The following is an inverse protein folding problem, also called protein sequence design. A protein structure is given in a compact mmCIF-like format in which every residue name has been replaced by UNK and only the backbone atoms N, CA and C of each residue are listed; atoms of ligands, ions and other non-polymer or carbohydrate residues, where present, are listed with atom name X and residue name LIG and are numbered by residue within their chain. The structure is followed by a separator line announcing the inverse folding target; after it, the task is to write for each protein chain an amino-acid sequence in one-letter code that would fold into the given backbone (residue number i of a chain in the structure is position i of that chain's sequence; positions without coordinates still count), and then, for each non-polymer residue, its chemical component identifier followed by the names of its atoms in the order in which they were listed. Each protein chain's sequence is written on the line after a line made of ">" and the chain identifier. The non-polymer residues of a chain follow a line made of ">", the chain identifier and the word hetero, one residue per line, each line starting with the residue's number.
data_IF_290942707486
#
_entry.id   IF_290942707486
#
_cell.length_a   1.000
_cell.length_b   1.000
_cell.length_c   1.000
_cell.angle_alpha   90.00
_cell.angle_beta   90.00
_cell.angle_gamma   90.00
#
_symmetry.space_group_name_H-M   'P 1'
#
loop_
_entity.id
_entity.type
_entity.pdbx_description
1 polymer ?
#
# COMPACT_ATOMS: atom_id res chain seq x y z
N UNK A 1 14.97 87.94 -18.69
CA UNK A 1 14.32 86.68 -19.01
C UNK A 1 14.59 85.40 -18.32
N UNK A 2 14.52 85.07 -16.90
CA UNK A 2 15.09 83.46 -16.38
C UNK A 2 14.34 82.77 -16.63
N UNK A 3 14.42 81.74 -17.07
CA UNK A 3 13.25 79.79 -17.26
C UNK A 3 14.62 78.96 -16.06
N UNK A 4 13.05 79.11 -15.18
CA UNK A 4 14.12 77.73 -13.90
C UNK A 4 13.16 76.34 -14.61
N UNK A 5 14.15 75.57 -14.76
CA UNK A 5 13.70 73.99 -15.27
C UNK A 5 13.39 73.73 -13.59
N UNK A 6 12.58 73.11 -13.46
CA UNK A 6 11.74 72.19 -12.72
C UNK A 6 12.00 70.78 -12.71
N UNK A 7 12.93 69.87 -12.11
CA UNK A 7 13.29 68.56 -12.64
C UNK A 7 12.18 67.81 -11.88
N UNK A 8 11.45 67.05 -12.34
CA UNK A 8 10.62 65.96 -11.77
C UNK A 8 11.07 64.63 -11.91
N UNK A 9 11.80 64.17 -10.50
CA UNK A 9 12.26 62.82 -10.10
C UNK A 9 10.82 61.91 -10.43
N UNK A 10 11.19 60.81 -10.81
CA UNK A 10 10.27 59.42 -11.27
C UNK A 10 10.72 59.04 -9.75
N UNK A 11 10.27 58.31 -8.95
CA UNK A 11 10.47 57.44 -8.02
C UNK A 11 9.60 55.78 -8.62
N UNK A 12 10.53 55.64 -9.04
CA UNK A 12 10.39 53.96 -9.70
C UNK A 12 9.93 52.79 -7.95
N UNK A 13 8.89 52.74 -7.96
CA UNK A 13 8.34 51.49 -6.33
C UNK A 13 8.90 50.43 -7.35
N UNK A 14 9.53 49.42 -7.12
CA UNK A 14 9.98 48.30 -7.46
C UNK A 14 8.99 47.26 -6.89
N UNK A 15 8.14 46.66 -7.33
CA UNK A 15 7.16 45.95 -6.94
C UNK A 15 7.77 44.59 -6.89
N UNK A 16 8.10 44.10 -5.25
CA UNK A 16 8.79 42.97 -4.94
C UNK A 16 7.77 41.93 -4.69
N UNK A 17 7.18 41.19 -6.12
CA UNK A 17 6.27 39.80 -6.17
C UNK A 17 6.62 38.82 -5.31
N UNK A 18 6.31 38.16 -4.29
CA UNK A 18 6.37 37.42 -3.17
C UNK A 18 6.67 35.87 -4.99
N UNK A 19 7.83 35.45 -4.95
CA UNK A 19 8.37 34.31 -5.73
C UNK A 19 7.68 33.53 -4.60
N UNK A 20 6.36 32.93 -5.26
CA UNK A 20 6.00 31.48 -4.48
C UNK A 20 7.19 30.61 -5.09
N UNK A 21 7.75 29.87 -4.02
CA UNK A 21 8.55 28.63 -4.11
C UNK A 21 7.85 27.49 -5.00
N UNK A 22 7.83 27.54 -5.95
CA UNK A 22 7.13 26.25 -6.80
C UNK A 22 7.24 24.60 -6.21
N UNK A 23 6.85 24.12 -5.84
CA UNK A 23 7.45 23.10 -5.41
C UNK A 23 7.98 22.09 -6.68
N UNK A 24 9.58 22.23 -6.02
CA UNK A 24 10.33 22.07 -7.40
C UNK A 24 9.84 20.57 -7.84
N UNK A 25 9.75 20.36 -8.99
CA UNK A 25 9.81 19.21 -9.25
C UNK A 25 10.85 18.10 -8.73
N UNK A 26 10.41 17.03 -8.16
CA UNK A 26 11.22 16.06 -7.44
C UNK A 26 11.20 14.99 -8.66
N UNK A 27 12.48 14.06 -9.34
CA UNK A 27 12.08 13.82 -10.70
C UNK A 27 11.93 12.28 -9.52
N UNK A 28 11.37 11.11 -10.43
CA UNK A 28 10.46 9.96 -9.79
C UNK A 28 11.74 9.08 -8.85
N UNK A 29 11.25 8.62 -8.11
CA UNK A 29 12.29 7.96 -6.80
C UNK A 29 12.66 7.26 -8.11
N UNK A 30 14.14 6.34 -8.35
CA UNK A 30 14.21 5.97 -8.95
C UNK A 30 14.57 4.45 -8.16
N UNK A 31 13.60 3.15 -9.07
CA UNK A 31 13.68 1.96 -7.90
C UNK A 31 15.29 1.18 -7.84
N UNK A 32 15.76 0.98 -6.60
CA UNK A 32 16.98 0.06 -6.65
C UNK A 32 17.00 -1.35 -6.95
N UNK A 33 15.89 -2.09 -7.05
CA UNK A 33 15.48 -3.04 -7.55
C UNK A 33 15.34 -3.16 -9.27
N UNK A 34 16.03 -1.92 -9.96
CA UNK A 34 15.77 -1.93 -11.37
C UNK A 34 16.80 -1.85 -11.79
N UNK A 35 17.30 -2.39 -13.04
CA UNK A 35 18.52 -2.38 -14.09
C UNK A 35 19.88 -3.48 -13.65
N UNK A 36 21.14 -2.88 -13.43
CA UNK A 36 22.58 -3.51 -13.57
C UNK A 36 22.21 -3.26 -11.59
N UNK A 37 22.12 -2.51 -10.53
CA UNK A 37 21.61 -2.18 -9.64
C UNK A 37 21.14 -3.46 -8.76
N UNK A 38 20.44 -3.97 -9.59
CA UNK A 38 19.45 -4.78 -8.78
C UNK A 38 19.91 -6.42 -8.87
N UNK A 39 20.88 -6.70 -9.75
CA UNK A 39 22.28 -7.91 -9.58
C UNK A 39 23.09 -8.14 -7.92
N UNK A 40 23.23 -7.28 -7.53
CA UNK A 40 23.87 -6.91 -6.11
C UNK A 40 22.78 -6.91 -4.95
N UNK A 41 21.30 -6.72 -5.01
CA UNK A 41 20.43 -6.55 -4.50
C UNK A 41 19.78 -7.65 -4.16
N UNK A 42 19.24 -8.20 -2.48
CA UNK A 42 17.98 -8.93 -2.17
C UNK A 42 16.85 -8.65 -2.87
N UNK A 43 16.14 -7.82 -3.72
CA UNK A 43 14.98 -7.37 -3.65
C UNK A 43 13.77 -7.82 -3.34
N UNK A 44 12.92 -7.07 -2.40
CA UNK A 44 11.87 -7.71 -2.33
C UNK A 44 10.72 -7.63 -3.47
N UNK A 45 10.11 -8.43 -3.13
CA UNK A 45 8.15 -8.94 -4.18
C UNK A 45 7.12 -9.31 -3.50
N UNK A 46 6.44 -7.99 -3.28
CA UNK A 46 5.05 -8.55 -2.73
C UNK A 46 4.10 -9.01 -3.58
N UNK A 47 3.44 -9.86 -3.29
CA UNK A 47 2.10 -10.04 -4.35
C UNK A 47 0.96 -10.61 -3.23
N UNK A 48 0.23 -10.25 -4.22
CA UNK A 48 -1.79 -10.81 -3.10
C UNK A 48 -2.12 -11.89 -4.38
N UNK A 49 -2.58 -12.97 -3.08
CA UNK A 49 -3.49 -13.55 -3.78
C UNK A 49 -4.40 -13.70 -4.37
N UNK A 50 -4.99 -14.36 -5.18
CA UNK A 50 -6.39 -14.25 -5.46
C UNK A 50 -7.48 -14.19 -4.66
N UNK A 51 -8.34 -13.44 -4.40
CA UNK A 51 -9.27 -13.52 -3.17
C UNK A 51 -10.00 -14.61 -2.92
N UNK A 52 -10.04 -15.05 -1.62
CA UNK A 52 -10.58 -16.43 -1.29
C UNK A 52 -11.67 -16.44 -0.24
N UNK A 53 -11.84 -17.57 0.31
CA UNK A 53 -13.13 -17.69 1.22
C UNK A 53 -13.97 -16.56 1.30
N UNK A 54 -14.65 -16.87 -0.14
CA UNK A 54 -15.60 -15.40 -0.34
C UNK A 54 -16.75 -16.20 0.29
N UNK A 55 -17.70 -14.76 1.04
CA UNK A 55 -19.40 -14.77 1.63
C UNK A 55 -19.63 -13.67 1.22
N UNK A 56 -21.08 -13.94 1.90
CA UNK A 56 -22.08 -12.61 1.48
C UNK A 56 -22.42 -12.23 3.00
N UNK A 57 -23.05 -11.31 3.74
CA UNK A 57 -23.62 -10.84 4.63
C UNK A 57 -24.50 -9.49 4.64
N UNK A 58 -25.25 -9.96 5.50
CA UNK A 58 -26.20 -8.36 5.61
C UNK A 58 -25.70 -7.12 7.04
N UNK A 59 -25.43 -6.29 6.83
CA UNK A 59 -25.58 -5.48 7.76
C UNK A 59 -25.96 -4.04 7.52
N UNK A 60 -26.66 -3.47 8.27
CA UNK A 60 -27.41 -2.19 7.95
C UNK A 60 -28.05 -1.89 6.77
N UNK A 61 -28.74 -2.37 6.26
CA UNK A 61 -29.31 -2.47 4.98
C UNK A 61 -27.94 -2.63 3.95
N UNK A 62 -27.01 -3.04 4.08
CA UNK A 62 -26.14 -3.01 2.94
C UNK A 62 -25.56 -4.64 3.05
N UNK A 63 -25.33 -5.27 1.76
CA UNK A 63 -25.26 -5.96 1.12
C UNK A 63 -23.74 -6.07 1.09
N UNK A 64 -22.69 -6.82 1.84
CA UNK A 64 -21.46 -6.54 2.02
C UNK A 64 -20.46 -8.27 1.07
N UNK A 65 -20.10 -8.08 0.01
CA UNK A 65 -18.74 -9.56 -0.02
C UNK A 65 -17.85 -9.31 0.76
N UNK A 66 -17.38 -10.25 1.28
CA UNK A 66 -16.48 -10.56 1.75
C UNK A 66 -15.38 -11.87 1.36
N UNK A 67 -14.04 -11.30 1.73
CA UNK A 67 -13.09 -12.48 1.06
C UNK A 67 -11.66 -11.87 1.87
N UNK A 68 -10.76 -13.75 1.93
CA UNK A 68 -9.45 -13.53 2.48
C UNK A 68 -9.04 -12.62 1.78
N UNK A 69 -7.61 -11.77 2.09
CA UNK A 69 -6.78 -11.34 1.37
C UNK A 69 -5.13 -12.26 2.33
N UNK A 70 -4.69 -12.53 0.99
CA UNK A 70 -3.17 -13.36 1.33
C UNK A 70 -1.98 -12.11 0.58
N UNK A 71 -0.99 -11.26 1.27
CA UNK A 71 0.16 -11.01 1.20
C UNK A 71 0.86 -11.49 1.10
N UNK A 72 1.74 -11.88 -0.27
CA UNK A 72 2.48 -13.00 -0.30
C UNK A 72 4.21 -12.33 -0.05
N UNK A 73 5.28 -12.55 0.44
CA UNK A 73 6.88 -12.17 0.14
C UNK A 73 7.31 -13.37 -1.12
N UNK A 74 7.25 -12.75 -2.07
CA UNK A 74 8.01 -13.75 -2.96
C UNK A 74 9.57 -13.64 -3.81
N UNK A 75 9.70 -12.30 -3.15
CA UNK A 75 11.17 -11.73 -3.78
C UNK A 75 12.47 -12.59 -2.81
N UNK A 76 13.71 -12.47 -3.67
CA UNK A 76 14.85 -12.64 -3.19
C UNK A 76 15.14 -12.17 -1.57
N UNK A 77 14.76 -11.05 -1.26
CA UNK A 77 14.53 -10.79 0.05
C UNK A 77 13.47 -9.88 1.05
N UNK A 78 13.69 -10.23 2.26
CA UNK A 78 12.52 -9.85 2.47
C UNK A 78 11.90 -8.68 2.23
N UNK A 79 10.71 -8.17 2.58
CA UNK A 79 10.06 -6.50 2.34
C UNK A 79 10.32 -6.14 4.21
N UNK A 80 11.36 -4.87 4.36
CA UNK A 80 11.91 -4.88 5.42
C UNK A 80 11.39 -3.34 5.34
N UNK A 81 10.43 -3.07 6.60
CA UNK A 81 10.33 -1.36 6.63
C UNK A 81 10.65 -1.03 8.00
N UNK A 82 11.28 -0.10 7.92
CA UNK A 82 11.41 0.96 9.48
C UNK A 82 10.74 2.65 9.52
N UNK A 83 9.67 2.36 10.05
CA UNK A 83 8.91 3.23 10.70
C UNK A 83 10.02 4.61 11.57
N UNK A 84 9.96 6.11 11.42
CA UNK A 84 10.29 6.71 12.59
C UNK A 84 9.01 7.88 12.41
N UNK A 85 8.89 7.99 13.44
CA UNK A 85 7.69 8.66 14.35
C UNK A 85 7.69 10.27 13.33
N UNK A 86 7.04 10.82 12.67
CA UNK A 86 6.91 12.32 12.29
C UNK A 86 5.75 12.94 12.60
N UNK A 87 4.26 12.37 13.45
CA UNK A 87 3.52 12.79 14.00
C UNK A 87 2.63 12.10 15.23
N UNK A 88 1.28 12.63 15.70
CA UNK A 88 0.97 11.56 16.78
C UNK A 88 0.28 10.25 16.24
N UNK A 89 0.43 10.29 15.54
CA UNK A 89 -0.51 8.54 14.68
C UNK A 89 0.20 8.30 13.30
N UNK A 90 1.47 9.66 12.82
CA UNK A 90 2.01 8.55 11.78
C UNK A 90 3.58 8.55 12.42
N UNK A 91 4.10 7.80 11.11
CA UNK A 91 5.44 7.57 10.95
C UNK A 91 5.79 7.70 9.60
N UNK A 92 7.37 8.40 8.98
CA UNK A 92 7.52 8.05 7.73
C UNK A 92 8.68 7.03 7.90
N UNK A 93 8.22 6.15 6.57
CA UNK A 93 8.88 4.97 6.12
C UNK A 93 10.00 4.69 5.29
N UNK A 94 11.07 4.41 5.98
CA UNK A 94 12.15 3.54 5.11
C UNK A 94 11.87 2.13 4.77
N UNK A 95 12.62 2.21 3.83
CA UNK A 95 12.69 0.38 3.44
C UNK A 95 14.10 0.10 3.34
N UNK A 96 14.87 -1.63 4.05
CA UNK A 96 15.98 -1.72 4.12
C UNK A 96 16.06 -3.01 2.69
N UNK A 97 17.00 -2.81 2.11
CA UNK A 97 16.84 -3.69 1.07
C UNK A 97 18.93 -4.14 0.83
N UNK A 98 18.40 -5.64 1.22
CA UNK A 98 19.59 -5.80 1.57
C UNK A 98 20.98 -6.82 0.44
N UNK A 99 22.28 -6.76 0.29
CA UNK A 99 23.07 -6.86 -0.65
C UNK A 99 23.08 -8.64 -0.37
N UNK A 100 23.63 -9.01 -1.75
CA UNK A 100 24.24 -10.42 -2.24
C UNK A 100 25.75 -10.06 -1.34
N UNK A 101 26.02 -11.08 -0.22
CA UNK A 101 27.14 -11.01 0.16
C UNK A 101 26.79 -10.50 1.81
N UNK A 102 25.75 -9.54 2.23
CA UNK A 102 25.88 -9.24 3.73
C UNK A 102 25.55 -7.65 3.57
N UNK A 103 25.15 -6.90 4.58
CA UNK A 103 24.83 -5.55 4.60
C UNK A 103 23.50 -5.18 3.98
N UNK A 104 23.02 -4.06 4.00
CA UNK A 104 22.05 -3.77 3.15
C UNK A 104 22.03 -2.14 2.71
N UNK A 105 21.20 -1.37 2.05
CA UNK A 105 20.50 -0.53 1.43
C UNK A 105 19.94 0.44 2.21
N UNK A 106 19.42 1.42 2.58
CA UNK A 106 18.31 2.48 3.25
C UNK A 106 17.65 2.82 2.33
N UNK A 107 16.30 3.10 2.01
CA UNK A 107 15.91 3.95 0.87
C UNK A 107 14.93 4.83 1.64
N UNK A 108 14.49 5.33 1.41
CA UNK A 108 13.31 6.39 1.76
C UNK A 108 12.05 6.06 0.72
N UNK A 109 10.98 5.88 1.01
CA UNK A 109 9.60 5.14 0.88
C UNK A 109 8.76 6.42 0.38
N UNK A 110 7.61 5.81 -0.04
CA UNK A 110 6.42 6.89 -0.19
C UNK A 110 5.56 6.23 0.66
N UNK A 111 5.48 4.90 0.97
CA UNK A 111 4.84 4.78 2.17
C UNK A 111 4.99 5.32 3.71
N UNK A 112 4.01 5.04 4.48
CA UNK A 112 3.82 5.72 6.05
C UNK A 112 3.24 4.31 6.84
N UNK A 113 3.34 4.83 7.92
CA UNK A 113 3.02 3.68 9.00
C UNK A 113 1.53 4.74 9.54
N UNK A 114 0.38 4.55 10.07
CA UNK A 114 -0.62 5.19 10.93
C UNK A 114 -1.23 3.86 11.89
N UNK A 115 -1.09 4.95 12.85
CA UNK A 115 -1.98 4.08 14.74
C UNK A 115 -3.52 3.66 13.90
N UNK A 116 -3.93 2.44 14.03
CA UNK A 116 -5.28 2.75 13.59
C UNK A 116 -6.07 1.32 14.30
N UNK A 117 -7.07 1.95 14.21
CA UNK A 117 -8.40 1.26 15.37
C UNK A 117 -8.96 0.43 14.44
N UNK A 118 -9.05 -0.85 15.08
CA UNK A 118 -9.61 -1.82 14.13
C UNK A 118 -10.98 -2.47 15.18
N UNK A 119 -11.15 -2.25 16.34
CA UNK A 119 -11.91 -2.48 17.34
C UNK A 119 -11.25 -3.50 18.15
N UNK A 120 -11.91 -3.53 19.16
CA UNK A 120 -11.32 -4.30 20.38
C UNK A 120 -11.35 -6.11 20.07
N UNK A 121 -12.67 -6.27 19.47
CA UNK A 121 -12.14 -7.45 18.80
C UNK A 121 -11.40 -7.85 18.13
N UNK A 122 -10.52 -6.87 17.36
CA UNK A 122 -9.68 -7.16 16.21
C UNK A 122 -8.64 -6.77 16.86
N UNK A 123 -8.34 -6.53 18.15
CA UNK A 123 -7.24 -6.19 18.80
C UNK A 123 -7.27 -4.89 19.61
N UNK A 124 -7.39 -4.35 19.22
CA UNK A 124 -7.70 -2.57 19.42
C UNK A 124 -6.99 -2.19 18.05
N UNK A 125 -6.35 -0.91 18.74
CA UNK A 125 -5.02 -0.09 17.85
C UNK A 125 -3.94 -0.50 17.62
N UNK A 126 -3.19 -0.20 16.58
CA UNK A 126 -2.00 -0.78 16.50
C UNK A 126 -1.23 -0.02 14.78
N UNK A 127 0.12 0.20 14.64
CA UNK A 127 0.68 0.34 13.71
C UNK A 127 0.38 -0.44 12.20
N UNK A 128 0.26 0.33 11.04
CA UNK A 128 -0.49 -0.67 10.25
C UNK A 128 0.45 0.24 8.93
N UNK A 129 0.87 -0.32 7.90
CA UNK A 129 1.36 0.39 6.69
C UNK A 129 0.35 1.02 6.09
N UNK A 130 0.19 2.36 5.53
CA UNK A 130 -1.37 3.15 5.43
C UNK A 130 -1.47 2.52 3.96
N UNK A 131 -2.44 2.40 3.17
CA UNK A 131 -2.99 2.29 1.92
C UNK A 131 -2.13 1.26 0.85
N UNK A 132 -1.29 0.37 1.73
CA UNK A 132 -0.82 -0.85 1.13
C UNK A 132 -1.61 -1.91 0.53
N UNK A 133 -2.86 -1.75 0.82
CA UNK A 133 -4.07 -2.79 -0.59
C UNK A 133 -5.12 -1.16 -0.88
N UNK A 134 -5.52 -2.04 -2.13
CA UNK A 134 -6.58 -1.38 -2.32
C UNK A 134 -7.45 -3.02 -2.96
N UNK A 135 -8.76 -3.06 -2.78
CA UNK A 135 -9.52 -3.30 -3.25
C UNK A 135 -10.56 -3.05 -4.23
N UNK A 136 -11.21 -3.87 -5.06
CA UNK A 136 -12.05 -2.94 -6.32
C UNK A 136 -13.08 -3.73 -7.13
N UNK A 137 -14.17 -3.44 -7.42
CA UNK A 137 -14.60 -4.83 -8.00
C UNK A 137 -15.24 -3.74 -9.32
N UNK A 138 -14.89 -4.52 -10.62
CA UNK A 138 -15.24 -4.03 -12.04
C UNK A 138 -15.72 -4.64 -12.49
N UNK A 139 -16.76 -3.85 -13.19
CA UNK A 139 -17.42 -5.36 -14.31
C UNK A 139 -16.81 -6.14 -15.50
N UNK A 140 -17.15 -6.95 -15.53
CA UNK A 140 -16.63 -8.16 -17.08
C UNK A 140 -17.44 -7.48 -17.80
N UNK A 141 -16.81 -6.74 -19.09
CA UNK A 141 -17.51 -6.54 -20.42
C UNK A 141 -17.69 -7.89 -21.27
N UNK A 142 -18.36 -7.59 -22.28
CA UNK A 142 -18.81 -8.85 -23.30
C UNK A 142 -17.59 -9.02 -23.67
N UNK A 143 -16.74 -8.65 -24.06
CA UNK A 143 -15.06 -9.05 -24.92
C UNK A 143 -14.54 -9.58 -23.58
N UNK A 144 -14.26 -9.28 -22.25
CA UNK A 144 -13.85 -10.28 -21.61
C UNK A 144 -13.31 -8.86 -20.71
N UNK A 145 -12.65 -8.26 -21.00
CA UNK A 145 -12.12 -7.03 -20.62
C UNK A 145 -12.77 -6.58 -19.52
N UNK A 146 -12.35 -5.43 -18.56
CA UNK A 146 -12.76 -5.12 -17.41
C UNK A 146 -13.72 -3.63 -17.72
N UNK A 147 -14.48 -3.54 -17.03
CA UNK A 147 -15.30 -1.90 -17.24
C UNK A 147 -13.93 -0.99 -16.11
N UNK A 148 -14.82 0.27 -15.60
CA UNK A 148 -14.11 1.03 -14.77
C UNK A 148 -14.46 0.84 -13.21
N UNK A 149 -13.86 0.86 -12.18
CA UNK A 149 -14.50 0.43 -11.04
C UNK A 149 -16.07 1.17 -10.61
N UNK A 150 -16.71 0.19 -10.18
CA UNK A 150 -17.52 0.19 -9.78
C UNK A 150 -18.27 0.49 -8.23
N UNK A 151 -17.02 -0.30 -7.23
CA UNK A 151 -17.08 -0.23 -5.84
C UNK A 151 -15.36 -0.38 -5.61
N UNK A 152 -15.24 -0.22 -4.23
CA UNK A 152 -14.40 -0.11 -3.81
C UNK A 152 -14.41 -0.50 -2.02
N UNK A 153 -13.44 -1.62 -1.62
CA UNK A 153 -13.66 -1.69 0.11
C UNK A 153 -12.79 -0.54 0.79
N UNK A 154 -13.67 -0.66 2.26
CA UNK A 154 -12.80 -0.20 2.92
C UNK A 154 -11.08 -0.12 3.95
N UNK A 155 -10.89 -1.83 3.38
CA UNK A 155 -9.60 -1.68 3.86
C UNK A 155 -8.69 -1.25 2.65
N UNK A 156 -7.56 -0.79 3.98
CA UNK A 156 -6.50 -0.33 2.86
C UNK A 156 -5.65 -0.50 3.68
N UNK A 157 -5.32 -0.71 5.22
CA UNK A 157 -4.03 -0.77 5.87
C UNK A 157 -3.54 -1.66 6.19
N UNK A 158 -2.30 -2.18 6.62
CA UNK A 158 -2.18 -3.58 6.84
C UNK A 158 -1.08 -3.85 7.76
N UNK A 159 -0.88 -4.75 9.04
CA UNK A 159 0.09 -4.55 9.94
C UNK A 159 1.03 -5.41 9.06
N UNK A 160 2.11 -5.76 8.29
CA UNK A 160 2.36 -6.27 7.24
C UNK A 160 3.66 -7.12 8.61
N UNK A 161 3.50 -8.43 8.43
CA UNK A 161 3.71 -9.47 9.37
C UNK A 161 3.98 -10.65 8.95
N UNK A 162 4.94 -11.67 9.30
CA UNK A 162 5.21 -13.07 9.48
C UNK A 162 3.90 -14.07 9.85
N UNK A 163 2.89 -14.22 8.91
CA UNK A 163 1.51 -14.69 9.91
C UNK A 163 1.61 -16.09 9.17
N UNK A 164 2.06 -17.02 7.83
CA UNK A 164 1.65 -17.90 7.57
C UNK A 164 3.20 -18.25 6.67
N UNK A 165 3.68 -19.51 7.30
CA UNK A 165 4.75 -20.01 5.51
C UNK A 165 4.08 -20.43 4.54
N UNK A 166 3.82 -19.81 3.68
CA UNK A 166 3.33 -20.18 2.22
C UNK A 166 4.61 -20.65 1.06
N UNK A 167 5.56 -20.82 1.19
CA UNK A 167 6.35 -21.28 0.37
C UNK A 167 7.41 -21.38 1.07
N UNK A 168 7.67 -22.56 1.79
CA UNK A 168 8.80 -22.88 2.22
C UNK A 168 10.50 -22.63 1.16
N UNK A 169 11.50 -22.63 1.45
CA UNK A 169 12.37 -23.15 0.67
C UNK A 169 13.72 -22.31 1.29
N UNK A 170 14.73 -22.36 0.35
CA UNK A 170 16.27 -22.25 0.92
C UNK A 170 16.48 -21.20 2.02
N UNK A 171 15.54 -19.76 1.20
CA UNK A 171 15.94 -18.66 1.80
C UNK A 171 14.88 -17.90 2.85
N UNK A 172 13.55 -18.90 2.81
CA UNK A 172 12.75 -18.52 3.43
C UNK A 172 12.87 -19.21 5.11
N UNK A 173 13.18 -18.08 6.18
CA UNK A 173 12.73 -19.14 7.49
C UNK A 173 12.20 -19.87 8.24
N UNK A 174 12.72 -20.60 8.82
CA UNK A 174 11.64 -21.28 9.48
C UNK A 174 10.62 -21.33 10.47
N UNK A 175 10.96 -19.71 11.45
CA UNK A 175 10.36 -18.91 12.24
C UNK A 175 10.02 -17.54 11.80
N UNK A 176 8.89 -17.09 12.20
CA UNK A 176 8.19 -16.02 11.79
C UNK A 176 9.33 -15.00 12.22
N UNK A 177 9.70 -13.83 11.38
CA UNK A 177 10.64 -12.82 11.93
C UNK A 177 10.24 -11.39 12.32
N UNK A 178 9.19 -11.26 11.75
CA UNK A 178 8.33 -10.01 11.77
C UNK A 178 6.87 -10.60 12.53
N UNK A 179 7.47 -9.80 13.72
CA UNK A 179 5.86 -10.27 14.95
C UNK A 179 4.92 -9.27 14.55
N UNK A 180 3.85 -9.70 15.43
CA UNK A 180 2.46 -8.85 15.11
C UNK A 180 2.87 -7.28 15.26
N UNK A 181 2.16 -6.30 14.81
CA UNK A 181 2.47 -5.33 14.55
C UNK A 181 2.44 -4.22 16.52
N UNK A 182 3.20 -3.31 16.90
CA UNK A 182 3.07 -2.85 17.70
C UNK A 182 1.61 -1.86 18.40
N UNK A 183 0.97 -1.85 19.38
CA UNK A 183 0.36 -1.42 19.76
C UNK A 183 0.59 -0.32 20.88
N UNK A 184 1.42 0.31 21.05
CA UNK A 184 2.12 1.77 21.84
C UNK A 184 1.97 2.35 20.95
N UNK A 185 0.89 3.44 21.36
CA UNK A 185 0.50 4.46 20.26
C UNK A 185 1.83 5.60 20.62
N UNK A 186 2.67 5.52 21.68
CA UNK A 186 3.67 6.33 21.81
C UNK A 186 5.18 5.74 21.67
N UNK A 187 5.43 4.80 20.83
CA UNK A 187 7.00 4.17 19.87
C UNK A 187 7.16 5.40 19.70
N UNK A 188 8.48 5.45 19.27
CA UNK A 188 9.18 6.39 18.47
C UNK A 188 9.86 5.79 17.06
N UNK A 189 9.79 4.64 17.18
CA UNK A 189 9.82 3.57 16.04
C UNK A 189 9.51 2.17 16.02
N UNK A 190 9.15 2.17 14.66
CA UNK A 190 8.74 0.27 14.83
C UNK A 190 9.27 -0.03 13.58
N UNK A 191 9.13 -1.31 13.43
CA UNK A 191 9.63 -2.18 11.83
C UNK A 191 8.71 -2.88 11.71
N UNK A 192 7.91 -3.29 10.69
CA UNK A 192 6.76 -4.09 10.08
C UNK A 192 7.86 -4.49 8.89
N UNK A 193 7.44 -5.86 8.25
CA UNK A 193 7.25 -6.11 7.04
C UNK A 193 7.14 -8.00 6.93
N UNK A 194 7.39 -8.77 6.12
CA UNK A 194 7.61 -10.27 5.71
C UNK A 194 8.83 -10.79 5.10
N UNK A 195 9.30 -11.89 5.71
CA UNK A 195 10.38 -12.89 5.35
C UNK A 195 9.78 -13.18 4.08
N UNK A 196 11.06 -13.64 3.36
CA UNK A 196 10.63 -14.20 1.69
C UNK A 196 10.55 -15.57 2.57
N UNK A 197 9.11 -16.15 1.33
CA UNK A 197 8.50 -17.13 1.45
C UNK A 197 7.02 -17.09 2.53
N UNK A 198 7.24 -16.20 3.21
CA UNK A 198 6.22 -15.78 4.51
C UNK A 198 4.67 -14.61 3.81
N UNK A 199 3.22 -15.15 4.17
CA UNK A 199 2.14 -14.75 3.75
C UNK A 199 1.93 -13.68 5.24
N UNK A 200 1.03 -12.54 5.09
CA UNK A 200 0.38 -11.41 6.01
C UNK A 200 -1.11 -11.63 5.53
N UNK A 201 -2.00 -12.53 5.58
CA UNK A 201 -3.50 -13.37 5.72
C UNK A 201 -4.08 -12.67 6.43
N UNK A 202 -5.46 -12.08 6.00
CA UNK A 202 -6.23 -11.08 6.82
C UNK A 202 -7.29 -11.84 6.16
N UNK A 203 -8.32 -12.79 7.44
CA UNK A 203 -9.58 -13.91 6.91
C UNK A 203 -10.38 -12.60 6.85
N UNK A 204 -11.57 -13.20 6.06
CA UNK A 204 -12.31 -12.94 5.17
C UNK A 204 -13.21 -12.08 6.03
N UNK A 205 -13.65 -12.34 7.99
CA UNK A 205 -14.39 -11.73 8.50
C UNK A 205 -13.57 -10.83 9.14
N UNK A 206 -12.18 -10.49 8.68
CA UNK A 206 -11.09 -9.26 9.37
C UNK A 206 -12.03 -7.79 9.58
N UNK A 207 -11.71 -6.99 10.10
CA UNK A 207 -12.01 -5.44 10.17
C UNK A 207 -11.59 -4.83 8.32
N UNK A 208 -12.97 -4.55 8.04
CA UNK A 208 -13.35 -4.05 6.75
C UNK A 208 -13.10 -4.69 5.45
N UNK A 209 -13.00 -6.34 5.53
CA UNK A 209 -12.24 -7.13 4.31
C UNK A 209 -13.55 -7.22 3.65
N UNK A 210 -14.35 -6.14 3.34
CA UNK A 210 -15.48 -6.36 2.53
C UNK A 210 -15.88 -5.15 1.12
N UNK A 211 -16.60 -5.46 0.57
CA UNK A 211 -16.82 -4.68 -0.40
C UNK A 211 -18.62 -4.76 -0.29
N UNK A 212 -18.90 -3.65 -0.41
CA UNK A 212 -21.12 -2.99 -0.41
C UNK A 212 -21.19 -3.63 -2.23
N UNK A 213 -21.84 -4.50 -2.10
CA UNK A 213 -21.64 -5.36 -3.13
C UNK A 213 -23.97 -4.82 -3.57
N UNK A 214 -24.19 -4.53 -2.66
CA UNK A 214 -25.82 -3.97 -2.84
C UNK A 214 -26.40 -3.58 -3.87
N UNK A 215 -27.70 -3.84 -5.21
CA UNK A 215 -28.08 -3.65 -6.31
C UNK A 215 -27.02 -3.98 -7.32
N UNK A 216 -25.83 -4.47 -6.80
CA UNK A 216 -24.91 -4.58 -8.21
C UNK A 216 -25.81 -6.18 -8.97
N UNK A 217 -25.43 -6.37 -10.02
CA UNK A 217 -26.49 -7.49 -10.72
C UNK A 217 -25.09 -7.69 -11.78
N UNK A 218 -24.89 -9.23 -12.42
CA UNK A 218 -23.86 -9.17 -13.23
C UNK A 218 -22.82 -10.34 -13.34
N UNK A 219 -21.56 -10.00 -13.73
CA UNK A 219 -20.08 -10.49 -13.84
C UNK A 219 -19.58 -9.79 -13.49
N UNK A 220 -18.75 -9.85 -12.48
CA UNK A 220 -17.38 -8.40 -11.60
C UNK A 220 -16.55 -9.81 -11.74
N UNK A 221 -15.36 -8.17 -11.87
CA UNK A 221 -13.57 -8.58 -11.54
C UNK A 221 -13.63 -8.16 -10.01
N UNK A 222 -13.47 -8.99 -9.02
CA UNK A 222 -13.07 -8.37 -7.65
C UNK A 222 -11.66 -8.86 -7.65
N UNK A 223 -10.79 -7.34 -7.97
CA UNK A 223 -9.41 -7.10 -7.98
C UNK A 223 -8.95 -7.06 -6.64
N UNK A 224 -7.95 -7.31 -6.08
CA UNK A 224 -7.41 -7.02 -4.72
C UNK A 224 -5.40 -6.64 -5.40
N UNK A 225 -5.25 -5.19 -4.79
CA UNK A 225 -4.32 -4.78 -5.34
C UNK A 225 -2.98 -4.82 -4.15
N UNK A 226 -1.84 -5.38 -3.79
CA UNK A 226 -0.58 -4.99 -2.97
C UNK A 226 0.41 -3.37 -3.48
N UNK A 227 0.17 -2.48 -2.61
CA UNK A 227 1.34 -1.47 -3.31
C UNK A 227 0.68 -0.51 -4.58
N UNK A 228 -0.68 -0.18 -4.26
CA UNK A 228 -1.68 0.07 -5.87
C UNK A 228 -0.71 1.57 -5.91
N UNK A 229 0.18 2.16 -4.98
CA UNK A 229 0.39 3.71 -4.99
C UNK A 229 1.89 3.45 -5.63
N UNK A 230 2.74 2.23 -5.60
CA UNK A 230 4.12 1.95 -5.90
C UNK A 230 4.79 2.98 -5.00
N UNK A 231 4.80 2.64 -3.98
CA UNK A 231 5.41 3.78 -2.57
C UNK A 231 6.46 3.03 -2.08
N UNK A 232 6.80 1.30 -2.21
CA UNK A 232 7.64 0.52 -1.59
C UNK A 232 8.36 0.19 -2.81
N UNK A 233 9.99 -0.21 -2.51
CA UNK A 233 10.48 -0.61 -3.85
C UNK A 233 10.88 -1.74 -4.00
N UNK A 234 10.29 -2.67 -5.29
CA UNK A 234 10.02 -4.25 -5.18
C UNK A 234 10.79 -4.59 -6.52
N UNK A 235 11.39 -5.85 -7.07
CA UNK A 235 11.92 -6.26 -8.21
C UNK A 235 10.96 -6.34 -9.23
N UNK A 236 9.69 -6.25 -8.87
CA UNK A 236 8.94 -6.64 -9.91
C UNK A 236 7.07 -5.87 -9.33
N UNK A 237 7.14 -5.01 -9.77
CA UNK A 237 5.77 -3.94 -9.73
C UNK A 237 4.44 -4.63 -10.89
N UNK A 238 4.67 -5.08 -11.72
CA UNK A 238 3.45 -5.57 -12.76
C UNK A 238 2.38 -6.84 -12.28
N UNK A 239 2.98 -7.40 -11.10
CA UNK A 239 2.07 -8.65 -10.34
C UNK A 239 1.81 -8.38 -9.32
N UNK A 240 1.46 -7.03 -8.60
CA UNK A 240 1.20 -6.85 -7.28
C UNK A 240 -0.17 -7.40 -7.23
N UNK A 241 -0.90 -7.32 -8.21
CA UNK A 241 -2.24 -7.32 -8.73
C UNK A 241 -3.19 -8.89 -8.45
N UNK A 242 -4.09 -9.48 -8.44
CA UNK A 242 -4.80 -10.43 -8.75
C UNK A 242 -6.32 -10.47 -8.31
N UNK A 243 -7.01 -11.22 -9.10
CA UNK A 243 -8.67 -10.97 -8.85
C UNK A 243 -9.32 -12.67 -8.94
N UNK A 244 -10.46 -12.35 -8.50
CA UNK A 244 -11.40 -13.83 -9.01
C UNK A 244 -12.76 -13.17 -9.59
N UNK A 245 -13.34 -14.13 -10.47
CA UNK A 245 -14.61 -13.16 -11.29
C UNK A 245 -15.87 -13.63 -10.60
N UNK A 246 -16.32 -13.09 -10.60
CA UNK A 246 -17.88 -12.90 -9.21
C UNK A 246 -18.99 -13.15 -10.18
N UNK A 247 -20.04 -13.51 -9.93
CA UNK A 247 -21.51 -13.67 -10.22
C UNK A 247 -22.38 -12.71 -8.84
N UNK A 248 -22.52 -11.80 -9.18
CA UNK A 248 -23.87 -11.14 -8.38
C UNK A 248 -25.50 -11.07 -9.01
N UNK A 249 -26.01 -11.27 -7.56
CA UNK A 249 -26.11 -11.84 -6.75
C UNK A 249 -25.16 -12.89 -6.18
N UNK A 250 -24.26 -12.64 -5.18
CA UNK A 250 -23.23 -13.67 -4.96
C UNK A 250 -23.54 -15.35 -4.37
N UNK A 251 -23.14 -16.32 -4.95
CA UNK A 251 -24.22 -17.53 -5.28
C UNK A 251 -22.60 -18.55 -4.92
N UNK A 252 -21.39 -18.05 -4.74
CA UNK A 252 -20.46 -18.64 -5.03
C UNK A 252 -19.83 -18.96 -6.40
N UNK A 253 -20.50 -18.92 -7.06
CA UNK A 253 -20.45 -19.40 -8.36
C UNK A 253 -19.74 -18.45 -9.28
N UNK A 254 -18.48 -18.95 -10.03
CA UNK A 254 -17.85 -17.85 -11.00
C UNK A 254 -18.23 -17.82 -12.06
N UNK A 255 -18.11 -16.72 -12.60
CA UNK A 255 -18.62 -16.23 -13.85
C UNK A 255 -17.33 -16.49 -15.16
#
# INVERSE_FOLDING_TARGET
>A
MKIRLTALAFLAAALILPTTAGAGWQPPRQNPCEGQRAKHLLCPDLRIGPPSEMYVSSYGGKVLLHATSDVRSRGRGPMDLHGQRDGRRSMKVTQRIYKVGGGHITVRTGAGLHFTDVGAYFGGSYWKVHQLARFELRPVLPDGGLGEVVRTSPKLNYCLRDLERTRPGKHSPTHAFYPGCNQDPGIERDRLGTAVGWSDIYPSDYDKQYTNVGGLRGCFAFTMTVDPKHHLFESNEHDNSSHRRVRLPFTGASC
#
